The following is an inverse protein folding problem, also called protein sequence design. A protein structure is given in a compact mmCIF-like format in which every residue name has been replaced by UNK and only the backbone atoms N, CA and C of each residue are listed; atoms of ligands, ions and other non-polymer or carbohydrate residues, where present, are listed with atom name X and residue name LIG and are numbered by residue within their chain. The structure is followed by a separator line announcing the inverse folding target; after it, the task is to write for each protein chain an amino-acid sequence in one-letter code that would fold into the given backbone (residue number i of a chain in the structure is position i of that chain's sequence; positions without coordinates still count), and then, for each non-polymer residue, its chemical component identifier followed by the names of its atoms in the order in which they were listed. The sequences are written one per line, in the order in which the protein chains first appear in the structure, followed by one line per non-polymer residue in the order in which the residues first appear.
data_IF_497040286292
#
_entry.id   IF_497040286292
#
_cell.length_a   1.000
_cell.length_b   1.000
_cell.length_c   1.000
_cell.angle_alpha   90.00
_cell.angle_beta   90.00
_cell.angle_gamma   90.00
#
_symmetry.space_group_name_H-M   'P 1'
#
loop_
_entity.id
_entity.type
_entity.pdbx_description
1 polymer ?
#
# COMPACT_ATOMS: atom_id res chain seq x y z
N UNK A 1 -0.21 9.19 6.76
CA UNK A 1 -0.90 8.37 5.98
C UNK A 1 -0.56 6.61 5.84
N UNK A 2 0.73 6.74 6.69
CA UNK A 2 1.00 5.09 6.76
C UNK A 2 -0.39 4.12 7.61
N UNK A 3 -0.92 4.65 8.75
CA UNK A 3 -2.01 3.86 9.84
C UNK A 3 -3.50 3.81 8.75
N UNK A 4 -3.92 4.54 8.17
CA UNK A 4 -4.79 4.45 6.79
C UNK A 4 -4.69 3.40 6.17
N UNK A 5 -3.45 3.48 5.50
CA UNK A 5 -3.16 1.99 4.73
C UNK A 5 -3.52 1.05 5.88
N UNK A 6 -2.52 1.30 6.80
CA UNK A 6 -2.67 -0.34 7.39
C UNK A 6 -3.64 -1.01 8.35
N UNK A 7 -5.00 0.14 7.66
CA UNK A 7 -6.25 -0.32 8.53
C UNK A 7 -7.09 -1.31 7.12
N UNK A 8 -6.79 -1.34 5.88
CA UNK A 8 -7.12 -2.14 5.00
C UNK A 8 -6.90 -3.56 4.43
N UNK A 9 -6.97 -4.84 4.14
CA UNK A 9 -6.97 -6.12 3.96
C UNK A 9 -6.06 -5.60 2.92
N UNK A 10 -4.73 -6.77 2.96
CA UNK A 10 -3.98 -7.00 1.94
C UNK A 10 -2.93 -5.86 1.14
N UNK A 11 -2.76 -4.76 2.69
CA UNK A 11 -2.38 -3.31 2.38
C UNK A 11 -1.19 -3.55 3.58
N UNK A 12 0.30 -3.63 3.24
CA UNK A 12 1.29 -3.32 4.15
C UNK A 12 2.02 -2.21 3.85
N UNK A 13 1.81 -1.33 4.45
CA UNK A 13 2.28 0.22 4.78
C UNK A 13 3.75 0.27 5.33
N UNK A 14 5.04 0.61 4.63
CA UNK A 14 5.98 1.12 5.49
C UNK A 14 5.96 2.64 5.73
N UNK A 15 6.99 2.79 6.89
CA UNK A 15 7.24 4.86 7.09
C UNK A 15 8.87 4.54 6.53
N UNK A 16 9.15 5.35 5.31
CA UNK A 16 10.46 5.50 4.76
C UNK A 16 10.76 6.49 4.44
N UNK A 17 11.27 7.41 5.75
CA UNK A 17 11.94 8.41 5.88
C UNK A 17 13.25 8.28 5.09
N UNK A 18 14.37 7.37 4.76
CA UNK A 18 15.61 7.38 4.77
C UNK A 18 15.62 5.98 3.17
N UNK A 19 16.75 6.32 2.85
CA UNK A 19 17.50 5.01 1.60
C UNK A 19 17.67 3.86 2.52
N UNK A 20 18.00 3.84 3.59
CA UNK A 20 18.44 2.61 4.53
C UNK A 20 17.08 2.19 5.13
N UNK A 21 16.32 2.59 5.33
CA UNK A 21 14.53 2.08 5.85
C UNK A 21 13.71 1.51 4.55
N UNK A 22 13.65 2.24 3.33
CA UNK A 22 13.70 1.75 2.16
C UNK A 22 13.78 0.62 1.73
N UNK A 23 15.22 -0.06 1.99
CA UNK A 23 15.98 -0.90 1.65
C UNK A 23 15.73 -1.94 2.24
N UNK A 24 15.30 -2.08 3.49
CA UNK A 24 14.65 -2.59 4.74
C UNK A 24 13.89 -3.67 4.51
N UNK A 25 12.69 -2.16 4.55
CA UNK A 25 11.32 -2.41 4.06
C UNK A 25 11.21 -3.33 2.81
N UNK A 26 11.88 -3.16 1.85
CA UNK A 26 11.45 -4.28 0.55
C UNK A 26 12.47 -5.21 0.99
N UNK A 27 13.32 -5.24 1.36
CA UNK A 27 13.96 -6.62 1.80
C UNK A 27 13.69 -7.76 2.73
N UNK A 28 13.12 -6.80 3.78
CA UNK A 28 12.34 -7.61 5.03
C UNK A 28 11.10 -8.05 4.99
N UNK A 29 10.54 -6.54 4.63
CA UNK A 29 9.03 -6.67 5.33
C UNK A 29 8.04 -6.99 4.03
N UNK A 30 8.84 -7.01 2.43
CA UNK A 30 8.27 -7.50 1.51
C UNK A 30 7.05 -6.70 1.02
N UNK A 31 6.36 -5.82 1.92
CA UNK A 31 5.33 -5.07 1.71
C UNK A 31 4.48 -4.37 0.45
N UNK A 32 3.28 -3.52 0.21
CA UNK A 32 3.17 -3.00 -0.87
C UNK A 32 3.03 -1.32 -0.97
N UNK A 33 3.13 -0.59 -0.33
CA UNK A 33 2.86 0.91 -0.20
C UNK A 33 3.75 1.21 1.13
N UNK A 34 4.33 2.08 0.35
CA UNK A 34 5.57 3.52 1.41
C UNK A 34 4.65 4.82 1.58
N UNK A 35 4.68 4.70 2.90
CA UNK A 35 4.69 6.40 3.33
C UNK A 35 6.02 7.05 3.73
N UNK A 36 6.01 8.38 2.82
CA UNK A 36 7.00 9.24 3.36
C UNK A 36 6.34 10.65 3.67
N UNK A 37 7.47 11.06 5.06
CA UNK A 37 7.49 12.27 5.26
C UNK A 37 7.49 13.76 5.01
N UNK A 38 6.74 13.61 3.78
CA UNK A 38 7.02 15.28 3.10
C UNK A 38 6.87 16.72 3.99
N UNK A 39 6.41 16.62 5.09
CA UNK A 39 6.62 17.72 6.16
C UNK A 39 7.28 17.58 7.45
N UNK A 40 7.94 16.40 7.79
CA UNK A 40 8.67 16.03 8.93
C UNK A 40 10.35 16.17 8.09
N UNK A 41 11.28 16.81 8.86
CA UNK A 41 12.58 16.94 7.91
C UNK A 41 12.39 16.53 6.53
N UNK A 42 11.58 17.38 5.49
CA UNK A 42 11.43 17.79 4.48
C UNK A 42 12.18 19.31 3.88
N UNK A 43 13.25 19.48 4.26
CA UNK A 43 14.38 20.59 4.38
C UNK A 43 15.73 20.86 2.87
N UNK A 44 16.19 21.36 2.86
CA UNK A 44 17.25 21.39 2.16
C UNK A 44 17.49 20.01 1.73
N UNK A 45 17.75 19.78 0.22
CA UNK A 45 17.84 18.43 -0.56
C UNK A 45 17.00 17.49 0.21
N UNK A 46 15.22 18.04 0.54
CA UNK A 46 14.57 16.82 0.60
C UNK A 46 14.12 15.90 -0.20
N UNK A 47 14.20 16.61 -1.90
CA UNK A 47 13.90 15.94 -2.55
C UNK A 47 15.36 15.13 -3.34
N UNK A 48 16.32 15.55 -3.20
CA UNK A 48 17.47 14.21 -3.67
C UNK A 48 17.38 13.06 -2.24
N UNK A 49 16.49 13.15 -1.24
CA UNK A 49 16.37 12.72 -0.04
C UNK A 49 15.56 10.76 -0.92
N UNK A 50 14.35 12.05 -0.94
CA UNK A 50 13.50 11.27 -1.67
C UNK A 50 13.38 10.13 -2.68
N UNK A 51 15.07 11.22 -3.96
CA UNK A 51 14.81 10.25 -4.83
C UNK A 51 15.68 8.93 -4.65
N UNK A 52 16.73 9.48 -3.42
CA UNK A 52 17.61 8.27 -3.27
C UNK A 52 16.94 7.13 -2.39
N UNK A 53 15.93 7.88 -1.50
CA UNK A 53 14.44 6.54 -0.77
C UNK A 53 14.25 5.43 -2.03
N UNK A 54 13.58 6.38 -3.16
CA UNK A 54 13.16 5.40 -4.04
C UNK A 54 14.12 4.67 -4.82
N UNK A 55 15.37 4.95 -4.96
CA UNK A 55 16.08 4.50 -5.86
C UNK A 55 16.49 3.34 -5.03
N UNK A 56 16.49 3.35 -3.89
CA UNK A 56 17.24 2.59 -2.78
C UNK A 56 15.92 1.06 -2.42
N UNK A 57 14.74 1.71 -2.87
CA UNK A 57 13.17 0.38 -2.43
C UNK A 57 13.41 -0.64 -3.44
N UNK A 58 13.61 0.40 -4.92
CA UNK A 58 13.82 -0.66 -5.99
C UNK A 58 15.26 -1.39 -6.53
N UNK A 59 16.62 -1.11 -5.62
CA UNK A 59 17.60 -1.34 -5.34
C UNK A 59 17.92 -3.44 -5.77
N UNK A 60 16.91 -3.69 -5.26
CA UNK A 60 16.97 -5.29 -5.68
C UNK A 60 16.01 -6.17 -5.69
N UNK A 61 16.08 -7.69 -5.71
CA UNK A 61 14.94 -8.38 -5.75
C UNK A 61 14.15 -8.21 -4.39
N UNK A 62 12.71 -7.71 -3.96
CA UNK A 62 12.08 -7.78 -2.83
C UNK A 62 11.75 -9.05 -2.52
N UNK A 63 11.74 -8.77 -1.35
CA UNK A 63 11.47 -10.33 -0.35
C UNK A 63 12.37 -11.55 0.48
N UNK A 64 13.91 -10.79 0.02
CA UNK A 64 14.83 -11.61 0.00
C UNK A 64 15.63 -11.86 1.39
N UNK A 65 15.08 -11.02 2.35
CA UNK A 65 15.49 -10.48 3.57
C UNK A 65 16.92 -10.29 3.77
N UNK A 66 17.86 -9.54 5.37
CA UNK A 66 18.34 -9.31 5.54
C UNK A 66 18.31 -8.85 6.95
N UNK A 67 19.54 -9.22 7.61
CA UNK A 67 20.95 -9.44 6.49
C UNK A 67 21.06 -10.81 6.17
N UNK A 68 21.73 -11.51 4.88
CA UNK A 68 21.43 -13.04 4.52
C UNK A 68 21.13 -13.85 5.15
N UNK A 69 22.04 -13.78 6.15
CA UNK A 69 21.96 -14.89 7.41
C UNK A 69 20.95 -15.46 8.04
N UNK A 70 20.07 -14.09 8.29
CA UNK A 70 18.84 -14.27 8.79
C UNK A 70 17.28 -14.19 7.95
N UNK A 71 18.11 -13.83 6.55
CA UNK A 71 16.38 -14.79 5.57
C UNK A 71 15.11 -15.32 5.35
N UNK A 72 16.20 -16.32 5.45
CA UNK A 72 14.74 -17.21 5.87
C UNK A 72 13.90 -17.60 6.99
N UNK A 73 14.36 -17.03 8.26
CA UNK A 73 13.38 -16.36 9.18
C UNK A 73 12.62 -15.32 9.20
N UNK A 74 12.96 -14.13 8.43
CA UNK A 74 12.45 -13.08 7.62
C UNK A 74 11.46 -13.14 6.58
N UNK A 75 11.73 -13.95 5.84
CA UNK A 75 10.77 -14.34 4.96
C UNK A 75 9.48 -15.46 5.43
N UNK A 76 10.16 -16.08 6.60
CA UNK A 76 8.80 -16.83 7.07
C UNK A 76 7.70 -15.77 7.90
N UNK A 77 8.54 -15.18 8.94
CA UNK A 77 7.74 -14.32 9.82
C UNK A 77 7.13 -13.27 8.57
N UNK A 78 7.63 -12.69 7.96
CA UNK A 78 6.57 -11.78 7.13
C UNK A 78 5.63 -12.31 6.17
N UNK A 79 5.57 -13.75 5.83
CA UNK A 79 4.38 -14.78 5.36
C UNK A 79 3.65 -15.34 6.60
N UNK A 80 4.07 -15.32 7.59
CA UNK A 80 2.94 -15.46 8.85
C UNK A 80 2.24 -14.13 9.14
N UNK A 81 2.71 -13.09 9.06
CA UNK A 81 2.10 -11.20 9.11
C UNK A 81 1.47 -11.28 8.01
N UNK A 82 1.47 -11.69 7.21
CA UNK A 82 0.66 -11.40 5.60
C UNK A 82 -0.73 -12.57 5.92
N UNK A 83 -0.36 -13.61 6.35
CA UNK A 83 -1.58 -14.81 6.80
C UNK A 83 -2.36 -14.32 7.94
N UNK A 84 -1.77 -13.92 9.18
CA UNK A 84 -2.27 -12.89 10.32
C UNK A 84 -2.90 -11.45 9.63
N UNK A 85 -2.72 -10.98 8.70
CA UNK A 85 -3.55 -9.68 7.88
C UNK A 85 -5.27 -10.49 7.74
N UNK A 86 -4.56 -11.26 6.89
CA UNK A 86 -6.17 -11.92 6.25
C UNK A 86 -7.25 -12.32 7.15
N UNK A 87 -6.41 -12.69 8.31
CA UNK A 87 -7.42 -13.33 9.23
C UNK A 87 -8.14 -12.68 10.19
N UNK A 88 -7.33 -11.25 10.06
CA UNK A 88 -8.09 -10.22 11.05
C UNK A 88 -8.98 -9.06 10.58
N UNK A 89 -8.73 -9.27 9.16
CA UNK A 89 -9.72 -8.49 8.15
C UNK A 89 -10.29 -9.31 7.34
N UNK A 90 -11.70 -7.90 7.87
CA UNK A 90 -12.83 -8.21 6.04
C UNK A 90 -12.39 -7.92 4.94
N UNK A 91 -12.93 -8.52 3.88
CA UNK A 91 -12.20 -8.39 2.43
C UNK A 91 -12.79 -7.10 1.98
N UNK A 92 -12.00 -6.12 1.25
CA UNK A 92 -12.47 -5.18 0.79
C UNK A 92 -13.65 -4.66 0.28
N UNK A 93 -14.04 -6.12 -1.06
CA UNK A 93 -15.39 -6.28 -1.56
C UNK A 93 -16.62 -5.79 -0.17
N UNK A 94 -16.33 -6.94 0.75
CA UNK A 94 -17.36 -6.62 1.86
C UNK A 94 -17.37 -5.62 2.79
N UNK A 95 -16.29 -4.74 2.44
CA UNK A 95 -15.70 -3.59 3.58
C UNK A 95 -16.70 -2.07 2.88
N UNK A 96 -16.47 -1.92 1.05
CA UNK A 96 -16.51 -0.94 0.49
C UNK A 96 -18.07 -0.66 0.77
N UNK A 97 -18.98 -1.27 0.57
CA UNK A 97 -20.65 -1.56 0.32
C UNK A 97 -20.38 -0.32 1.95
N UNK A 98 -19.99 -0.59 3.08
CA UNK A 98 -20.51 0.02 3.96
C UNK A 98 -19.36 1.32 4.85
N UNK A 99 -18.17 1.58 4.01
CA UNK A 99 -17.67 2.92 3.93
C UNK A 99 -18.46 4.18 3.63
N UNK A 100 -18.47 4.71 4.29
CA UNK A 100 -19.22 6.62 4.48
C UNK A 100 -19.16 7.02 3.53
N UNK A 101 -20.50 7.31 2.61
CA UNK A 101 -20.56 7.66 1.17
C UNK A 101 -19.90 8.95 1.41
N UNK A 102 -19.66 10.27 2.44
CA UNK A 102 -18.70 10.83 2.61
C UNK A 102 -17.76 10.52 1.94
N UNK A 103 -16.89 10.07 2.58
CA UNK A 103 -15.18 9.42 2.24
C UNK A 103 -15.52 9.03 1.05
N UNK A 104 -16.58 8.07 0.55
CA UNK A 104 -15.93 6.74 -0.68
C UNK A 104 -16.45 8.14 -2.36
N UNK A 105 -17.38 8.96 -2.06
CA UNK A 105 -17.96 9.75 -3.36
C UNK A 105 -16.75 10.66 -3.84
N UNK A 106 -16.19 11.53 -3.02
CA UNK A 106 -14.69 11.76 -3.46
C UNK A 106 -14.01 11.28 -4.10
N UNK A 107 -13.74 9.78 -3.61
CA UNK A 107 -12.43 8.73 -3.80
C UNK A 107 -13.34 8.43 -5.75
N UNK A 108 -14.13 8.07 -5.90
CA UNK A 108 -14.94 7.66 -6.69
C UNK A 108 -15.19 8.66 -7.95
N UNK A 109 -15.07 10.12 -7.32
CA UNK A 109 -15.31 11.41 -8.41
C UNK A 109 -13.94 11.54 -9.01
N UNK A 110 -13.16 11.16 -8.52
CA UNK A 110 -11.62 11.55 -8.95
C UNK A 110 -11.05 10.17 -10.25
N UNK A 111 -11.34 11.31 -11.52
CA UNK A 111 -11.12 10.36 -12.77
C UNK A 111 -10.07 9.77 -13.08
N UNK A 112 -8.83 10.16 -12.20
CA UNK A 112 -7.24 9.65 -12.62
C UNK A 112 -7.46 8.04 -11.80
N UNK A 113 -7.92 7.75 -10.93
CA UNK A 113 -8.30 6.58 -9.88
C UNK A 113 -8.95 5.63 -10.38
N UNK A 114 -9.97 6.06 -10.33
CA UNK A 114 -11.44 5.53 -11.22
C UNK A 114 -10.98 4.94 -12.34
N UNK A 115 -10.65 5.67 -13.67
CA UNK A 115 -10.72 5.25 -15.20
C UNK A 115 -9.09 4.11 -14.63
N UNK A 116 -8.28 4.42 -14.07
CA UNK A 116 -6.66 3.53 -13.63
C UNK A 116 -7.05 2.23 -13.56
N UNK A 117 -8.16 2.07 -12.18
CA UNK A 117 -8.91 0.95 -11.83
C UNK A 117 -9.71 0.34 -12.67
N UNK A 118 -10.25 1.05 -13.37
CA UNK A 118 -11.21 -0.16 -14.20
C UNK A 118 -10.35 -0.06 -15.43
N UNK A 119 -9.78 -0.08 -16.21
CA UNK A 119 -8.77 -0.07 -17.18
C UNK A 119 -7.49 -1.35 -16.72
N UNK A 120 -6.92 -1.21 -15.42
CA UNK A 120 -6.24 -2.03 -14.65
C UNK A 120 -6.36 -3.23 -13.97
N UNK A 121 -7.77 -2.94 -13.31
CA UNK A 121 -8.26 -3.80 -12.35
C UNK A 121 -8.50 -5.60 -12.61
N UNK A 122 -8.02 -6.96 -12.14
CA UNK A 122 -7.76 -7.73 -12.35
C UNK A 122 -8.32 -8.61 -11.25
N UNK A 123 -9.07 -7.82 -10.58
CA UNK A 123 -10.19 -8.70 -9.70
C UNK A 123 -11.58 -8.20 -10.21
N UNK A 124 -12.45 -8.77 -11.04
CA UNK A 124 -13.69 -8.59 -11.65
C UNK A 124 -14.91 -8.20 -10.99
N UNK A 125 -14.82 -8.54 -9.71
CA UNK A 125 -15.73 -8.52 -8.70
C UNK A 125 -16.01 -7.18 -8.35
N UNK A 126 -14.39 -7.12 -7.79
CA UNK A 126 -14.08 -5.50 -6.93
C UNK A 126 -14.26 -4.14 -8.30
N UNK A 127 -14.26 -4.64 -8.87
CA UNK A 127 -14.16 -3.78 -10.60
C UNK A 127 -15.94 -3.42 -10.71
N UNK A 128 -16.14 -4.44 -10.20
CA UNK A 128 -17.81 -4.44 -11.03
C UNK A 128 -18.45 -3.54 -10.04
N UNK A 129 -17.96 -3.83 -8.54
CA UNK A 129 -18.46 -3.25 -7.47
C UNK A 129 -18.24 -1.84 -7.52
N UNK A 130 -16.99 -1.39 -8.04
CA UNK A 130 -16.91 0.04 -7.99
C UNK A 130 -17.32 0.72 -9.15
N UNK A 131 -17.86 -0.06 -10.26
CA UNK A 131 -19.00 0.64 -11.34
C UNK A 131 -19.92 0.81 -10.74
N UNK A 132 -20.37 -0.41 -9.91
CA UNK A 132 -22.13 0.47 -9.45
C UNK A 132 -22.05 1.23 -8.19
N UNK A 133 -20.91 1.21 -7.36
CA UNK A 133 -21.12 2.01 -6.46
C UNK A 133 -20.96 3.19 -6.91
N UNK A 134 -20.17 3.71 -7.90
CA UNK A 134 -20.14 5.11 -8.73
C UNK A 134 -21.77 4.76 -9.34
N UNK A 135 -21.96 4.15 -10.22
CA UNK A 135 -23.60 4.19 -11.12
C UNK A 135 -24.69 4.82 -9.97
N UNK A 136 -24.75 4.29 -8.13
CA UNK A 136 -25.72 4.25 -7.54
C UNK A 136 -25.63 5.44 -6.62
N UNK A 137 -24.03 6.32 -6.33
CA UNK A 137 -23.95 7.81 -5.61
C UNK A 137 -24.04 9.07 -7.10
N UNK A 138 -24.02 8.72 -8.10
CA UNK A 138 -24.34 9.54 -9.27
C UNK A 138 -25.60 9.31 -10.53
N UNK A 139 -26.56 8.77 -10.09
CA UNK A 139 -27.64 8.26 -11.16
C UNK A 139 -28.94 8.12 -9.87
#
# INVERSE_FOLDING_TARGET
MMLACNTFPNVQCGYLPTPQDAFLFSHINNGNVASFPLGLNWGWSGEINLAETMKSLFKLPWGTGYPPSQASRKMKNTTEVKELNQLNKKSIISILPSVDPDLLIPILKYKPVYDFIIQNGTNHELVDLIKKLRYDYFN
#
